data_IF_370339677019
#
_entry.id   IF_370339677019
#
_cell.length_a   1.000
_cell.length_b   1.000
_cell.length_c   1.000
_cell.angle_alpha   90.00
_cell.angle_beta   90.00
_cell.angle_gamma   90.00
#
_symmetry.space_group_name_H-M   'P 1'
#
loop_
_entity.id
_entity.type
_entity.pdbx_description
1 polymer ?
#
# COMPACT_ATOMS: atom_id res chain seq x y z
N UNK A 1 10.35 26.22 -8.76
CA UNK A 1 9.86 25.09 -8.42
C UNK A 1 9.80 25.09 -6.96
N UNK A 2 8.61 24.72 -6.24
CA UNK A 2 9.18 24.08 -4.95
C UNK A 2 8.78 23.29 -4.36
N UNK A 3 9.95 22.50 -3.87
CA UNK A 3 9.79 20.83 -3.49
C UNK A 3 10.07 21.11 -1.89
N UNK A 4 9.55 20.05 -1.44
CA UNK A 4 10.11 19.72 0.26
C UNK A 4 9.88 18.04 0.65
N UNK A 5 10.61 17.74 1.73
CA UNK A 5 10.80 16.67 1.62
C UNK A 5 10.85 16.00 3.23
N UNK A 6 10.79 14.62 3.63
CA UNK A 6 10.83 14.36 4.60
C UNK A 6 11.51 12.78 4.38
N UNK A 7 12.50 12.31 5.60
CA UNK A 7 12.63 10.81 5.15
C UNK A 7 12.30 10.54 6.36
N UNK A 8 11.38 9.49 6.85
CA UNK A 8 10.84 8.86 8.22
C UNK A 8 11.74 7.61 8.31
N UNK A 9 12.13 7.02 9.53
CA UNK A 9 13.01 6.38 10.48
C UNK A 9 11.82 5.21 10.67
N UNK A 10 11.46 4.14 10.06
CA UNK A 10 10.32 3.41 10.40
C UNK A 10 10.56 2.77 12.29
N UNK A 11 12.14 2.80 12.43
CA UNK A 11 12.69 1.65 13.50
C UNK A 11 12.09 3.08 14.40
N UNK A 12 12.80 4.28 14.38
CA UNK A 12 12.22 5.19 15.21
C UNK A 12 10.59 5.51 15.48
N UNK A 13 10.23 5.08 14.96
CA UNK A 13 8.50 5.07 14.96
C UNK A 13 7.74 4.00 15.41
N UNK A 14 8.95 2.47 15.85
CA UNK A 14 8.54 1.62 16.36
C UNK A 14 7.91 0.53 15.39
N UNK A 15 8.55 0.72 14.06
CA UNK A 15 8.50 -0.47 13.04
C UNK A 15 9.97 -1.14 12.69
N UNK A 16 9.74 -2.05 13.76
CA UNK A 16 10.84 -3.23 13.65
C UNK A 16 11.33 -3.63 12.29
N UNK A 17 12.74 -4.73 12.18
CA UNK A 17 12.99 -5.58 11.49
C UNK A 17 12.10 -6.47 10.87
N UNK A 18 11.76 -7.48 12.21
CA UNK A 18 10.89 -8.30 11.61
C UNK A 18 9.49 -8.01 11.20
N UNK A 19 9.00 -7.28 11.94
CA UNK A 19 7.27 -6.73 11.42
C UNK A 19 7.43 -5.88 9.72
N UNK A 20 8.53 -5.73 9.58
CA UNK A 20 8.88 -4.98 7.90
C UNK A 20 8.98 -6.01 7.15
N UNK A 21 9.80 -6.87 7.48
CA UNK A 21 10.45 -7.98 6.59
C UNK A 21 8.81 -8.88 6.60
N UNK A 22 8.68 -9.51 7.43
CA UNK A 22 8.01 -10.83 7.13
C UNK A 22 6.62 -10.31 6.85
N UNK A 23 6.13 -9.29 8.01
CA UNK A 23 4.40 -8.92 7.84
C UNK A 23 4.29 -8.13 6.98
N UNK A 24 5.49 -7.65 6.19
CA UNK A 24 5.16 -6.50 5.12
C UNK A 24 3.59 -5.36 5.36
N UNK A 25 3.17 -5.03 6.66
CA UNK A 25 2.34 -4.30 6.63
C UNK A 25 1.84 -3.03 5.32
N UNK A 26 0.47 -2.49 5.07
CA UNK A 26 0.49 -1.76 3.98
C UNK A 26 1.06 -0.50 4.45
N UNK A 27 1.67 0.14 3.66
CA UNK A 27 1.89 1.39 3.95
C UNK A 27 1.29 2.42 3.11
N UNK A 28 0.35 3.06 3.92
CA UNK A 28 -0.41 4.23 3.58
C UNK A 28 0.24 5.70 3.23
N UNK A 29 0.26 5.95 1.90
CA UNK A 29 0.44 7.62 1.71
C UNK A 29 -0.71 8.44 1.07
N UNK A 30 -0.72 9.43 1.80
CA UNK A 30 -1.97 10.51 1.07
C UNK A 30 -1.32 11.88 1.44
N UNK A 31 -1.41 12.83 0.07
CA UNK A 31 -1.42 14.07 0.18
C UNK A 31 -2.57 14.84 -0.34
N UNK A 32 -2.73 15.80 0.25
CA UNK A 32 -3.79 16.86 -0.71
C UNK A 32 -3.28 17.84 -0.70
N UNK A 33 -3.77 18.40 -2.27
CA UNK A 33 -3.32 19.28 -2.95
C UNK A 33 -4.46 20.58 -4.16
N UNK A 34 -3.72 21.52 -3.93
CA UNK A 34 -4.88 22.73 -4.42
C UNK A 34 -4.14 23.86 -5.49
N UNK A 35 -4.69 24.08 -6.55
CA UNK A 35 -4.39 25.72 -7.51
C UNK A 35 -5.41 26.58 -6.62
N UNK A 36 -4.60 27.95 -7.33
CA UNK A 36 -5.67 28.99 -7.10
C UNK A 36 -6.99 28.61 -8.31
N UNK A 37 -8.16 29.48 -7.99
CA UNK A 37 -8.79 29.59 -9.13
C UNK A 37 -8.33 30.17 -10.52
N UNK A 38 -7.63 31.36 -10.13
CA UNK A 38 -7.04 31.91 -11.34
C UNK A 38 -5.53 31.84 -11.59
N UNK A 39 -4.98 30.89 -11.65
CA UNK A 39 -3.59 30.66 -11.76
C UNK A 39 -3.62 28.97 -12.23
N UNK A 40 -3.25 28.21 -13.34
CA UNK A 40 -3.08 26.96 -13.01
C UNK A 40 -1.19 27.03 -12.35
N UNK A 41 -1.38 25.33 -12.29
CA UNK A 41 -0.12 24.86 -11.34
C UNK A 41 -0.13 23.59 -11.92
N UNK A 42 1.08 23.35 -11.48
CA UNK A 42 1.83 21.59 -11.25
C UNK A 42 1.98 21.39 -10.36
N UNK A 43 2.01 20.02 -10.00
CA UNK A 43 2.22 19.13 -8.73
C UNK A 43 2.60 17.68 -8.92
N UNK A 44 3.91 17.52 -8.32
CA UNK A 44 4.59 16.54 -7.78
C UNK A 44 4.38 15.92 -6.66
N UNK A 45 4.42 14.42 -6.61
CA UNK A 45 4.84 13.67 -5.55
C UNK A 45 5.96 12.63 -5.77
N UNK A 46 6.69 12.02 -4.85
CA UNK A 46 7.95 11.21 -5.01
C UNK A 46 7.98 10.81 -3.65
N UNK A 47 7.85 8.81 -3.14
CA UNK A 47 8.09 8.07 -2.11
C UNK A 47 8.51 6.90 -2.75
N UNK A 48 9.87 6.92 -2.40
CA UNK A 48 10.66 6.13 -2.21
C UNK A 48 10.53 5.08 -0.84
N UNK A 49 10.75 3.96 -0.62
CA UNK A 49 11.22 2.34 0.28
C UNK A 49 12.69 2.54 0.51
N UNK A 50 13.03 2.94 1.30
CA UNK A 50 14.30 2.39 1.36
C UNK A 50 15.02 1.49 2.34
N UNK A 51 15.84 0.92 1.95
CA UNK A 51 16.66 0.47 2.47
C UNK A 51 17.57 0.65 3.68
N UNK A 52 18.28 0.09 4.56
CA UNK A 52 19.07 0.69 5.77
C UNK A 52 20.31 1.48 5.02
N UNK A 53 21.16 0.99 3.97
CA UNK A 53 21.72 1.63 3.20
C UNK A 53 21.33 2.56 2.36
N UNK A 54 19.98 3.08 2.66
CA UNK A 54 19.26 4.30 1.75
C UNK A 54 19.16 3.83 0.10
N UNK A 55 18.94 2.95 -0.13
CA UNK A 55 18.73 2.35 -1.51
C UNK A 55 17.56 2.54 -1.69
N UNK A 56 16.92 2.33 -2.97
CA UNK A 56 15.63 2.58 -3.74
C UNK A 56 15.60 0.88 -3.69
N UNK A 57 14.16 0.56 -2.74
CA UNK A 57 13.58 -0.97 -2.98
C UNK A 57 12.49 -0.81 -3.45
N UNK A 58 11.04 0.16 -3.68
CA UNK A 58 10.15 0.60 -4.41
C UNK A 58 9.99 2.04 -4.11
N UNK A 59 9.55 2.32 -5.70
CA UNK A 59 9.16 3.51 -5.93
C UNK A 59 7.47 3.99 -6.39
N UNK A 60 7.01 5.09 -5.63
CA UNK A 60 5.69 5.74 -6.24
C UNK A 60 6.00 7.00 -6.88
N UNK A 61 6.26 7.38 -7.91
CA UNK A 61 6.16 8.60 -8.44
C UNK A 61 5.47 8.81 -9.47
N UNK A 62 4.71 8.96 -9.66
CA UNK A 62 3.39 9.46 -10.53
C UNK A 62 3.60 10.40 -12.07
N UNK A 63 3.01 10.49 -12.99
CA UNK A 63 3.06 11.50 -13.83
C UNK A 63 2.54 13.32 -13.80
N UNK A 64 3.56 13.74 -13.66
CA UNK A 64 3.11 15.33 -13.18
C UNK A 64 1.59 15.33 -13.10
N UNK A 65 0.85 16.14 -12.25
CA UNK A 65 -0.46 16.75 -12.30
C UNK A 65 -0.53 18.08 -12.82
N UNK A 66 -1.53 18.26 -13.76
CA UNK A 66 -1.47 19.84 -14.34
C UNK A 66 -2.56 20.43 -14.14
N UNK A 67 -3.03 21.26 -13.17
CA UNK A 67 -4.41 21.80 -12.74
C UNK A 67 -4.40 23.27 -13.91
N UNK A 68 -5.23 23.65 -14.24
CA UNK A 68 -5.77 24.34 -15.51
C UNK A 68 -5.75 25.88 -15.00
N UNK A 69 -5.91 26.85 -15.20
CA UNK A 69 -6.00 27.97 -14.87
C UNK A 69 -8.05 27.93 -15.51
N UNK A 70 -8.26 28.87 -14.39
CA UNK A 70 -10.64 29.14 -14.29
C UNK A 70 -10.33 27.39 -13.99
N UNK A 71 -9.71 26.53 -13.41
CA UNK A 71 -10.40 25.75 -12.44
C UNK A 71 -11.21 26.08 -11.36
N UNK A 72 -11.73 24.98 -10.80
CA UNK A 72 -12.49 25.05 -9.33
C UNK A 72 -12.17 25.41 -8.37
N UNK A 73 -10.63 25.03 -8.46
CA UNK A 73 -9.49 25.00 -7.02
C UNK A 73 -10.42 24.08 -6.01
N UNK A 74 -10.84 23.22 -6.26
CA UNK A 74 -10.84 22.00 -5.19
C UNK A 74 -9.88 21.23 -4.72
N UNK A 75 -9.90 20.72 -3.46
CA UNK A 75 -9.21 20.35 -3.01
C UNK A 75 -9.04 18.52 -3.37
N UNK A 76 -7.77 18.05 -4.24
CA UNK A 76 -7.47 16.95 -4.78
C UNK A 76 -6.96 16.26 -3.70
N UNK A 77 -7.28 14.45 -3.59
CA UNK A 77 -6.33 13.81 -2.79
C UNK A 77 -5.73 12.99 -3.81
N UNK A 78 -4.31 12.75 -3.24
CA UNK A 78 -3.64 11.63 -3.90
C UNK A 78 -3.15 10.62 -3.09
N UNK A 79 -3.41 9.50 -3.46
CA UNK A 79 -3.19 8.17 -2.50
C UNK A 79 -2.61 7.08 -3.05
N UNK A 80 -1.50 6.62 -2.68
CA UNK A 80 -1.33 5.14 -3.18
C UNK A 80 -0.81 4.39 -1.89
N UNK A 81 -1.11 3.27 -1.50
CA UNK A 81 -0.68 1.83 -1.15
C UNK A 81 0.37 0.92 -1.51
N UNK A 82 1.77 0.93 -0.50
CA UNK A 82 2.96 -0.20 -1.07
C UNK A 82 2.00 -1.38 -0.59
N UNK A 83 1.88 -2.31 -1.09
CA UNK A 83 1.81 -3.48 -0.46
C UNK A 83 2.89 -4.69 -0.91
N UNK A 84 3.22 -5.90 -0.45
CA UNK A 84 4.16 -7.29 -1.05
C UNK A 84 5.70 -6.31 -1.79
N UNK A 85 6.08 -5.42 -0.61
CA UNK A 85 7.03 -4.09 -1.31
C UNK A 85 8.35 -5.20 -0.92
N UNK A 86 8.58 -6.46 -0.34
CA UNK A 86 9.42 -7.47 -0.19
C UNK A 86 10.32 -6.90 1.04
N UNK A 87 11.47 -7.96 1.97
CA UNK A 87 12.23 -7.41 2.91
C UNK A 87 13.15 -6.08 2.87
N UNK A 88 13.77 -5.94 3.70
CA UNK A 88 14.56 -4.84 3.98
C UNK A 88 13.82 -3.08 4.26
N UNK A 89 12.65 -2.79 4.09
CA UNK A 89 12.46 -1.59 4.13
C UNK A 89 12.87 -0.86 5.60
N UNK A 90 13.29 0.14 5.62
CA UNK A 90 13.60 0.67 7.01
C UNK A 90 13.30 2.20 7.06
N UNK A 91 13.26 3.02 5.63
CA UNK A 91 12.96 4.41 4.98
C UNK A 91 11.98 4.82 5.10
N UNK A 92 11.46 5.39 4.69
CA UNK A 92 10.20 6.13 3.66
C UNK A 92 10.49 7.86 3.18
N UNK A 93 11.39 7.72 2.38
CA UNK A 93 11.89 9.26 1.79
C UNK A 93 9.99 9.84 0.81
N UNK A 94 9.33 10.83 1.58
CA UNK A 94 8.96 11.44 0.76
C UNK A 94 8.78 12.94 0.11
N UNK A 95 8.74 13.50 -0.79
CA UNK A 95 8.83 14.62 -1.59
C UNK A 95 7.75 15.31 -1.89
N UNK A 96 7.19 16.36 -2.20
CA UNK A 96 6.20 16.52 -2.85
C UNK A 96 6.42 17.97 -3.15
N UNK A 97 5.53 18.89 -4.01
CA UNK A 97 5.27 20.49 -4.31
C UNK A 97 4.93 20.89 -5.80
N UNK A 98 5.33 21.86 -5.61
CA UNK A 98 5.13 22.06 -7.48
C UNK A 98 5.32 23.48 -7.69
N UNK A 99 5.01 24.11 -8.68
CA UNK A 99 5.32 25.72 -9.44
C UNK A 99 3.64 26.39 -10.26
N UNK A 100 3.89 27.37 -10.56
CA UNK A 100 2.97 27.98 -11.06
C UNK A 100 2.99 27.65 -12.56
N UNK A 101 2.29 27.83 -13.41
CA UNK A 101 2.44 27.66 -14.80
C UNK A 101 2.30 29.09 -15.65
N UNK A 102 1.82 30.23 -15.23
CA UNK A 102 1.63 31.39 -15.42
C UNK A 102 3.01 32.51 -15.22
N UNK A 103 4.35 31.96 -14.41
CA UNK A 103 5.13 32.20 -13.77
C UNK A 103 4.96 33.73 -13.18
N UNK A 104 3.90 34.35 -12.96
CA UNK A 104 3.62 35.10 -11.96
C UNK A 104 4.56 35.36 -11.04
N UNK A 105 5.11 36.77 -10.49
CA UNK A 105 5.50 36.88 -9.01
C UNK A 105 4.73 36.80 -8.19
N UNK A 106 5.15 35.90 -7.30
CA UNK A 106 4.14 35.76 -6.08
C UNK A 106 3.96 34.17 -5.46
N UNK A 107 3.00 33.57 -4.75
CA UNK A 107 3.00 32.47 -4.35
C UNK A 107 1.36 31.64 -5.05
N UNK A 108 1.58 31.89 -6.65
CA UNK A 108 0.72 30.99 -7.43
C UNK A 108 1.02 29.51 -7.58
N UNK A 109 1.95 28.83 -7.55
CA UNK A 109 1.98 27.56 -6.94
C UNK A 109 1.17 27.03 -6.73
N UNK A 110 1.12 25.41 -6.61
CA UNK A 110 0.91 24.19 -5.74
C UNK A 110 0.40 24.48 -3.79
N UNK A 111 -0.41 24.63 -3.61
CA UNK A 111 -0.54 24.22 -1.98
C UNK A 111 -0.85 22.65 -2.36
N UNK A 112 0.00 22.28 -0.90
CA UNK A 112 -0.25 21.15 -0.36
C UNK A 112 -0.26 21.37 0.89
N UNK A 113 -1.15 20.39 1.39
CA UNK A 113 -1.22 19.64 3.23
C UNK A 113 -2.05 19.08 3.20
N UNK A 114 -2.03 18.59 4.85
CA UNK A 114 -2.57 17.09 5.16
C UNK A 114 -1.77 15.79 4.73
N UNK A 115 -0.54 15.65 4.05
CA UNK A 115 0.45 14.53 4.22
C UNK A 115 0.67 14.13 5.06
N UNK A 116 0.17 12.30 4.61
CA UNK A 116 0.07 11.52 5.54
C UNK A 116 0.76 9.85 5.69
N UNK A 117 1.40 9.39 6.17
CA UNK A 117 2.15 8.22 5.69
C UNK A 117 1.63 7.39 6.95
N UNK A 118 0.72 6.06 6.65
CA UNK A 118 0.68 5.41 7.77
C UNK A 118 1.20 4.14 7.65
N UNK A 119 1.09 3.15 8.42
CA UNK A 119 1.40 1.96 8.83
C UNK A 119 0.11 1.03 8.91
N UNK A 120 -0.61 0.79 8.46
CA UNK A 120 -1.51 -0.18 8.32
C UNK A 120 -1.77 -1.69 8.38
N UNK A 121 -2.58 -2.51 9.47
CA UNK A 121 -2.46 -4.20 8.75
C UNK A 121 -2.86 -4.42 7.69
N UNK A 122 -1.98 -5.72 6.78
CA UNK A 122 -2.41 -6.06 5.70
C UNK A 122 -4.15 -5.84 5.51
N UNK A 123 -4.59 -5.31 4.14
CA UNK A 123 -6.17 -5.64 3.65
C UNK A 123 -5.98 -7.08 3.30
N UNK A 124 -6.25 -8.67 4.23
CA UNK A 124 -6.78 -9.57 3.86
C UNK A 124 -7.36 -9.76 3.09
N UNK A 125 -8.54 -8.74 3.17
CA UNK A 125 -10.11 -8.65 2.26
C UNK A 125 -10.15 -8.63 0.52
N UNK A 126 -9.15 -8.35 0.09
CA UNK A 126 -8.27 -8.11 -1.23
C UNK A 126 -8.02 -9.06 -1.94
N UNK A 127 -7.89 -10.00 -0.76
CA UNK A 127 -7.11 -11.61 -1.79
C UNK A 127 -8.10 -12.33 -2.33
N UNK A 128 -9.42 -12.38 -2.10
CA UNK A 128 -10.67 -12.78 -2.30
C UNK A 128 -11.03 -13.10 -3.48
N UNK A 129 -10.47 -12.53 -4.47
CA UNK A 129 -10.49 -12.61 -6.27
C UNK A 129 -9.51 -13.60 -6.69
N UNK A 130 -8.95 -14.28 -6.46
CA UNK A 130 -8.43 -15.90 -7.50
C UNK A 130 -9.32 -17.10 -7.32
N UNK A 131 -9.77 -17.64 -8.01
CA UNK A 131 -9.83 -19.30 -7.81
C UNK A 131 -8.94 -20.14 -7.53
N UNK A 132 -8.00 -20.42 -6.90
CA UNK A 132 -7.11 -21.43 -6.87
C UNK A 132 -7.87 -22.64 -6.85
N UNK A 133 -7.87 -23.29 -8.18
CA UNK A 133 -8.53 -24.83 -8.11
C UNK A 133 -7.52 -25.79 -7.36
N UNK A 134 -7.91 -26.02 -6.32
CA UNK A 134 -7.96 -27.04 -5.75
C UNK A 134 -7.77 -28.02 -6.63
N UNK A 135 -6.65 -28.80 -7.33
CA UNK A 135 -6.66 -30.28 -7.37
C UNK A 135 -6.76 -31.44 -6.64
N UNK A 136 -7.78 -31.94 -6.21
CA UNK A 136 -8.18 -32.84 -5.75
C UNK A 136 -7.28 -33.97 -5.84
N UNK A 137 -6.32 -34.77 -5.28
CA UNK A 137 -5.71 -36.30 -6.12
C UNK A 137 -6.46 -37.02 -5.89
N UNK A 138 -7.07 -37.66 -6.22
CA UNK A 138 -8.14 -39.18 -6.37
C UNK A 138 -7.60 -40.15 -4.77
N UNK A 139 -7.57 -40.16 -4.05
CA UNK A 139 -6.92 -41.43 -3.03
C UNK A 139 -8.10 -42.68 -3.74
N UNK A 140 -7.38 -43.87 -3.93
CA UNK A 140 -7.52 -44.80 -4.89
C UNK A 140 -8.27 -45.70 -3.59
N UNK A 141 -9.89 -45.64 -3.01
CA UNK A 141 -10.32 -46.35 -1.86
C UNK A 141 -9.43 -48.35 -2.30
N UNK A 142 -9.39 -48.61 -1.44
CA UNK A 142 -8.62 -50.20 -1.33
C UNK A 142 -10.18 -50.95 -0.86
N UNK A 143 -10.85 -52.07 -1.32
CA UNK A 143 -11.86 -52.06 -0.49
C UNK A 143 -11.64 -53.74 0.62
N UNK A 144 -12.08 -53.56 1.53
CA UNK A 144 -11.68 -54.67 2.03
C UNK A 144 -13.06 -55.20 2.62
N UNK A 145 -13.05 -56.38 2.83
CA UNK A 145 -14.51 -57.17 3.22
C UNK A 145 -15.58 -56.96 4.22
N UNK A 146 -16.84 -56.82 3.85
CA UNK A 146 -17.78 -56.77 5.37
C UNK A 146 -17.68 -58.38 5.48
N UNK A 147 -17.69 -58.97 6.51
CA UNK A 147 -18.05 -60.05 7.08
C UNK A 147 -19.11 -59.90 8.22
N UNK A 148 -20.65 -60.46 8.07
CA UNK A 148 -22.01 -60.00 8.48
C UNK A 148 -22.11 -60.64 10.04
N UNK A 149 -22.76 -59.78 11.07
CA UNK A 149 -23.96 -60.05 12.09
C UNK A 149 -23.90 -61.50 12.67
N UNK A 150 -23.70 -61.31 13.53
CA UNK A 150 -24.60 -62.27 14.41
C UNK A 150 -25.09 -61.98 16.00
N UNK A 151 -26.36 -61.65 16.14
CA UNK A 151 -26.60 -61.56 17.77
C UNK A 151 -27.49 -62.78 18.37
N UNK A 152 -27.56 -62.89 19.30
CA UNK A 152 -28.26 -63.43 20.11
C UNK A 152 -27.80 -63.62 21.17
N UNK A 153 -28.75 -64.50 22.22
CA UNK A 153 -28.54 -64.03 23.94
C UNK A 153 -28.02 -65.52 24.57
N UNK A 154 -27.35 -65.36 25.76
CA UNK A 154 -27.72 -65.47 27.08
C UNK A 154 -28.71 -67.03 27.23
N UNK A 155 -27.99 -68.15 28.06
CA UNK A 155 -28.30 -67.83 29.71
C UNK A 155 -26.72 -68.59 30.68
N UNK A 156 -26.74 -68.50 31.49
CA UNK A 156 -26.01 -68.49 32.67
C UNK A 156 -25.91 -70.25 33.25
N UNK A 157 -24.74 -70.52 33.77
CA UNK A 157 -24.43 -71.30 34.70
C UNK A 157 -23.47 -70.97 35.67
#
# INVERSE_FOLDING_TARGET
>A
MCLKSQLIDLRKMGYGKELMDSDQPDIVIRDWFAARADCGCQYEIKVHLLSEDKKVLCKFSPELVFIPQWSDAHWQEMSHTFRDYGPGVRYIYFSHGGKDTQWWAGWYGVRVTNTSVTIEPEDLTVQSVTPHTIKCHGVKKQNQKGKSKKRACKPCM
#
